data_IF_416701531065
#
_entry.id   IF_416701531065
#
_cell.length_a   1.000
_cell.length_b   1.000
_cell.length_c   1.000
_cell.angle_alpha   90.00
_cell.angle_beta   90.00
_cell.angle_gamma   90.00
#
_symmetry.space_group_name_H-M   'P 1'
#
loop_
_entity.id
_entity.type
_entity.pdbx_description
1 polymer ?
#
# COMPACT_ATOMS: atom_id res chain seq x y z
N UNK A 1 17.46 -30.13 2.45
CA UNK A 1 16.79 -29.48 0.95
C UNK A 1 16.07 -29.06 1.01
N UNK A 2 15.71 -27.91 0.34
CA UNK A 2 14.31 -26.85 0.42
C UNK A 2 13.40 -27.27 -0.16
N UNK A 3 12.57 -27.57 0.43
CA UNK A 3 10.99 -28.50 0.02
C UNK A 3 9.76 -26.74 -0.05
N UNK A 4 9.14 -27.16 -0.99
CA UNK A 4 8.23 -26.29 -1.42
C UNK A 4 6.95 -26.84 -1.34
N UNK A 5 6.08 -26.05 -0.21
CA UNK A 5 4.34 -26.34 -0.47
C UNK A 5 3.73 -25.69 -0.51
N UNK A 6 2.59 -25.48 -1.17
CA UNK A 6 1.76 -24.72 -1.78
C UNK A 6 0.20 -25.15 -0.43
N UNK A 7 0.07 -24.01 0.00
CA UNK A 7 -1.15 -23.66 0.74
C UNK A 7 -2.05 -22.82 0.12
N UNK A 8 -3.55 -23.11 0.98
CA UNK A 8 -4.90 -22.24 0.67
C UNK A 8 -5.40 -21.93 1.84
N UNK A 9 -4.80 -22.34 3.39
CA UNK A 9 -5.22 -21.55 4.57
C UNK A 9 -3.74 -22.31 5.07
N UNK A 10 -3.63 -21.30 6.55
CA UNK A 10 -2.45 -21.34 7.29
C UNK A 10 -2.93 -21.78 8.30
N UNK A 11 -2.39 -22.83 9.10
CA UNK A 11 -2.28 -23.12 10.97
C UNK A 11 -1.64 -21.79 11.65
N UNK A 12 -2.62 -21.65 12.53
CA UNK A 12 -2.08 -20.74 13.62
C UNK A 12 -0.06 -20.82 13.68
N UNK A 13 0.02 -21.91 13.51
CA UNK A 13 1.84 -22.06 13.94
C UNK A 13 2.29 -21.26 12.70
N UNK A 14 1.65 -21.72 10.91
CA UNK A 14 2.61 -21.20 9.91
C UNK A 14 2.28 -19.59 9.83
N UNK A 15 1.46 -19.24 10.50
CA UNK A 15 0.86 -17.76 10.03
C UNK A 15 1.93 -17.41 11.20
N UNK A 16 2.30 -17.57 12.57
CA UNK A 16 3.34 -16.79 13.27
C UNK A 16 4.16 -17.20 13.02
N UNK A 17 4.98 -18.10 12.19
CA UNK A 17 6.21 -18.42 11.54
C UNK A 17 6.68 -17.33 10.11
N UNK A 18 5.30 -17.18 10.03
CA UNK A 18 5.47 -16.42 8.45
C UNK A 18 5.63 -15.02 9.13
N UNK A 19 4.86 -14.85 10.46
CA UNK A 19 5.02 -12.92 10.89
C UNK A 19 6.71 -13.42 11.19
N UNK A 20 6.88 -14.38 12.21
CA UNK A 20 8.39 -14.40 12.27
C UNK A 20 9.18 -13.80 11.15
N UNK A 21 9.48 -14.97 10.07
CA UNK A 21 10.20 -14.21 9.32
C UNK A 21 10.07 -13.14 8.70
N UNK A 22 9.11 -12.82 8.60
CA UNK A 22 8.70 -11.46 7.69
C UNK A 22 9.71 -10.22 9.04
N UNK A 23 9.22 -10.44 10.16
CA UNK A 23 9.71 -9.28 11.14
C UNK A 23 11.50 -9.49 11.32
N UNK A 24 11.94 -10.76 11.07
CA UNK A 24 13.42 -10.94 11.00
C UNK A 24 13.93 -10.31 9.72
N UNK A 25 13.07 -10.42 8.32
CA UNK A 25 13.95 -10.09 7.15
C UNK A 25 13.79 -8.35 7.25
N UNK A 26 12.40 -8.06 7.93
CA UNK A 26 12.52 -6.32 8.36
C UNK A 26 13.33 -5.57 9.14
N UNK A 27 13.88 -6.73 10.03
CA UNK A 27 15.11 -6.17 10.94
C UNK A 27 16.21 -6.04 10.36
N UNK A 28 16.61 -6.79 9.31
CA UNK A 28 17.65 -6.95 8.28
C UNK A 28 17.78 -6.02 7.44
N UNK A 29 16.80 -5.76 6.49
CA UNK A 29 16.84 -5.14 5.65
C UNK A 29 16.30 -3.38 5.81
N UNK A 30 15.70 -3.06 6.52
CA UNK A 30 15.03 -1.64 7.38
C UNK A 30 13.86 -1.25 6.18
N UNK A 31 13.10 -2.50 5.21
CA UNK A 31 12.06 -2.44 4.58
C UNK A 31 10.99 -3.68 5.01
N UNK A 32 9.89 -3.59 5.14
CA UNK A 32 9.39 -4.38 5.14
C UNK A 32 9.08 -4.99 3.64
N UNK A 33 9.33 -6.83 4.12
CA UNK A 33 9.43 -7.39 2.60
C UNK A 33 7.71 -8.16 1.79
N UNK A 34 6.84 -7.29 2.56
CA UNK A 34 5.50 -7.66 2.19
C UNK A 34 4.60 -6.52 2.46
N UNK A 35 3.31 -6.72 1.93
CA UNK A 35 2.83 -5.66 2.18
C UNK A 35 1.64 -5.72 3.58
N UNK A 36 0.97 -4.83 4.20
CA UNK A 36 -0.19 -4.89 5.23
C UNK A 36 -1.18 -5.95 4.57
N UNK A 37 -1.78 -5.67 2.71
CA UNK A 37 -2.78 -7.14 2.94
C UNK A 37 -2.33 -8.69 3.20
N UNK A 38 -1.32 -8.72 2.31
CA UNK A 38 -0.47 -9.78 2.98
C UNK A 38 -0.53 -11.06 4.25
N UNK A 39 -0.32 -9.82 5.21
CA UNK A 39 -0.37 -9.90 6.47
C UNK A 39 -1.83 -10.13 7.17
N UNK A 40 -2.58 -9.56 6.49
CA UNK A 40 -4.63 -9.52 6.85
C UNK A 40 -4.76 -10.94 6.13
N UNK A 41 -4.29 -10.98 4.59
CA UNK A 41 -4.37 -12.98 4.02
C UNK A 41 -4.26 -13.42 5.18
N UNK A 42 -3.19 -13.51 5.74
CA UNK A 42 -2.64 -14.61 6.28
C UNK A 42 -3.78 -15.76 7.14
N UNK A 43 -5.01 -15.39 7.58
CA UNK A 43 -6.06 -15.25 8.44
C UNK A 43 -7.06 -16.09 7.45
N UNK A 44 -6.75 -15.78 6.18
CA UNK A 44 -7.72 -16.34 5.05
C UNK A 44 -7.29 -16.92 4.29
N UNK A 45 -8.31 -17.47 3.26
CA UNK A 45 -8.05 -18.27 2.20
C UNK A 45 -8.07 -17.83 0.97
N UNK A 46 -8.37 -16.45 0.83
CA UNK A 46 -8.40 -15.77 -0.44
C UNK A 46 -7.28 -15.53 -1.44
N UNK A 47 -5.82 -16.01 -0.75
CA UNK A 47 -4.93 -15.80 -1.58
C UNK A 47 -4.22 -17.21 -1.44
N UNK A 48 -3.08 -17.54 -1.93
CA UNK A 48 -2.31 -18.44 -1.98
C UNK A 48 -0.84 -18.41 -1.31
N UNK A 49 -0.36 -19.43 -0.79
CA UNK A 49 0.49 -19.57 -0.16
C UNK A 49 1.77 -20.57 -0.01
N UNK A 50 2.86 -20.06 -0.41
CA UNK A 50 4.53 -20.91 -0.90
C UNK A 50 5.16 -20.96 0.34
N UNK A 51 4.91 -21.96 1.60
CA UNK A 51 6.02 -22.22 2.15
C UNK A 51 7.46 -22.59 1.64
N UNK A 52 8.80 -22.37 1.97
CA UNK A 52 9.66 -22.91 1.73
C UNK A 52 10.35 -23.44 2.70
N UNK A 53 10.72 -24.65 3.22
CA UNK A 53 11.30 -25.29 4.71
C UNK A 53 12.65 -26.15 3.84
N UNK A 54 13.44 -25.95 4.93
CA UNK A 54 14.83 -26.44 5.47
C UNK A 54 14.82 -27.61 6.75
N UNK A 55 14.39 -28.95 5.97
CA UNK A 55 13.69 -29.86 7.68
C UNK A 55 12.44 -29.00 8.38
N UNK A 56 12.52 -28.96 9.82
CA UNK A 56 11.70 -28.51 10.41
C UNK A 56 11.55 -26.48 10.32
N UNK A 57 12.70 -26.05 9.49
CA UNK A 57 12.82 -24.29 9.74
C UNK A 57 11.85 -23.76 8.61
N UNK A 58 11.17 -22.96 8.42
CA UNK A 58 10.48 -21.57 7.89
C UNK A 58 11.60 -21.05 7.23
N UNK A 59 12.15 -21.05 5.94
CA UNK A 59 13.14 -20.34 5.52
C UNK A 59 13.00 -19.04 4.24
N UNK A 60 11.84 -19.40 3.66
CA UNK A 60 11.31 -18.60 2.93
C UNK A 60 9.46 -18.76 2.85
N UNK A 61 8.84 -17.65 2.50
CA UNK A 61 7.32 -17.61 2.48
C UNK A 61 7.27 -16.86 0.66
N UNK A 62 6.06 -17.05 0.32
CA UNK A 62 5.63 -16.70 -1.17
C UNK A 62 4.26 -16.58 -0.96
N UNK A 63 3.23 -14.76 -0.79
CA UNK A 63 1.72 -15.05 -0.83
C UNK A 63 2.14 -14.63 -2.53
N UNK A 64 0.64 -15.44 -3.21
CA UNK A 64 0.06 -15.18 -4.11
C UNK A 64 -0.98 -14.58 -4.30
N UNK A 65 -1.49 -13.67 -4.51
CA UNK A 65 -2.99 -13.05 -4.88
C UNK A 65 -3.45 -13.18 -5.61
N UNK A 66 -4.53 -13.47 -6.30
CA UNK A 66 -5.09 -13.69 -7.23
C UNK A 66 -5.35 -12.62 -8.45
N UNK A 67 -5.65 -12.62 -9.56
CA UNK A 67 -5.55 -11.28 -10.32
C UNK A 67 -6.91 -10.83 -10.59
N UNK A 68 -7.09 -9.42 -10.98
CA UNK A 68 -8.76 -9.16 -11.06
C UNK A 68 -9.01 -9.17 -12.39
N UNK A 69 -10.24 -8.47 -12.70
CA UNK A 69 -10.53 -8.91 -14.09
C UNK A 69 -9.70 -7.47 -15.49
N UNK A 70 -8.97 -6.40 -14.92
CA UNK A 70 -8.03 -5.50 -15.19
C UNK A 70 -6.76 -6.28 -14.64
N UNK A 71 -6.34 -6.61 -13.46
CA UNK A 71 -4.97 -6.87 -13.00
C UNK A 71 -4.46 -8.52 -12.97
N UNK A 72 -3.29 -7.92 -13.02
CA UNK A 72 -2.05 -9.86 -13.17
C UNK A 72 -2.03 -10.37 -11.54
N UNK A 73 -2.08 -11.48 -11.29
CA UNK A 73 -1.82 -12.23 -10.24
C UNK A 73 -0.45 -11.07 -9.76
N UNK A 74 -0.58 -10.92 -8.09
CA UNK A 74 0.42 -10.28 -7.62
C UNK A 74 1.43 -11.46 -6.63
N UNK A 75 2.64 -11.74 -6.83
CA UNK A 75 3.21 -12.19 -5.55
C UNK A 75 4.40 -11.50 -4.96
N UNK A 76 4.48 -11.88 -3.41
CA UNK A 76 5.21 -11.18 -2.89
C UNK A 76 6.26 -12.05 -1.94
N UNK A 77 7.70 -12.08 -2.03
CA UNK A 77 8.50 -12.98 -1.47
C UNK A 77 9.45 -12.17 -0.47
N UNK A 78 10.07 -13.52 0.40
CA UNK A 78 10.53 -12.60 1.43
C UNK A 78 11.25 -14.61 1.41
N UNK A 79 12.34 -14.40 1.59
CA UNK A 79 13.60 -15.36 2.29
C UNK A 79 14.36 -14.75 3.78
N UNK A 80 14.17 -15.90 4.35
CA UNK A 80 15.24 -15.77 5.95
C UNK A 80 16.61 -14.49 5.55
N UNK A 81 16.73 -14.09 6.39
CA UNK A 81 18.38 -13.66 6.04
C UNK A 81 19.39 -14.38 6.12
N UNK A 82 19.98 -15.00 7.00
CA UNK A 82 20.40 -16.28 7.05
C UNK A 82 20.72 -17.22 6.07
N UNK A 83 19.58 -17.80 5.38
CA UNK A 83 18.91 -18.47 4.29
C UNK A 83 19.21 -17.86 2.85
N UNK A 84 19.29 -16.61 2.64
CA UNK A 84 19.74 -16.01 1.15
C UNK A 84 20.78 -16.59 0.83
N UNK A 85 21.10 -16.46 -0.45
CA UNK A 85 21.86 -17.11 -1.58
C UNK A 85 22.03 -18.35 -1.63
N UNK A 86 21.09 -19.10 -1.47
CA UNK A 86 21.25 -20.46 -1.57
C UNK A 86 20.15 -21.44 -2.37
N UNK A 87 19.51 -20.03 -3.11
CA UNK A 87 17.98 -20.59 -4.56
C UNK A 87 17.23 -20.49 -3.78
N UNK A 88 16.46 -20.29 -2.79
CA UNK A 88 15.18 -20.29 -2.42
C UNK A 88 14.58 -19.43 -2.92
N UNK A 89 14.86 -18.04 -2.73
CA UNK A 89 14.22 -16.98 -3.30
C UNK A 89 13.48 -17.26 -5.01
N UNK A 90 14.84 -17.93 -5.88
CA UNK A 90 14.42 -17.95 -7.37
C UNK A 90 13.24 -19.37 -7.23
N UNK A 91 13.52 -20.51 -6.41
CA UNK A 91 12.74 -21.74 -6.45
C UNK A 91 11.34 -20.97 -5.93
N UNK A 92 11.16 -20.15 -5.03
CA UNK A 92 9.73 -19.62 -4.42
C UNK A 92 9.50 -18.52 -6.23
N UNK A 93 9.94 -17.55 -6.54
CA UNK A 93 9.44 -16.83 -7.59
C UNK A 93 9.06 -17.57 -8.53
N UNK A 94 9.93 -18.68 -9.09
CA UNK A 94 9.69 -19.52 -10.66
C UNK A 94 8.35 -20.00 -9.81
N UNK A 95 7.77 -20.63 -8.96
CA UNK A 95 7.07 -21.30 -8.99
C UNK A 95 5.08 -21.07 -8.25
N UNK A 96 6.04 -19.30 -7.62
CA UNK A 96 4.50 -18.41 -8.58
C UNK A 96 4.22 -17.75 -9.71
N UNK A 97 5.57 -17.42 -10.41
CA UNK A 97 5.04 -17.12 -11.59
C UNK A 97 4.48 -18.39 -12.62
N UNK A 98 5.16 -19.66 -12.06
CA UNK A 98 4.22 -20.65 -12.86
C UNK A 98 2.57 -20.91 -12.30
N UNK A 99 2.57 -20.75 -10.76
CA UNK A 99 1.13 -20.96 -10.65
C UNK A 99 -0.05 -19.33 -11.01
N UNK A 100 0.89 -18.17 -11.11
CA UNK A 100 -0.45 -17.30 -10.94
C UNK A 100 -0.65 -17.37 -12.47
N UNK A 101 -0.14 -17.80 -13.56
CA UNK A 101 -0.39 -18.01 -14.63
C UNK A 101 0.21 -16.71 -15.61
N UNK A 102 0.20 -16.12 -16.97
CA UNK A 102 0.63 -15.10 -17.79
C UNK A 102 0.11 -14.20 -17.18
N UNK A 103 1.29 -13.21 -17.42
CA UNK A 103 1.37 -11.95 -16.75
C UNK A 103 1.91 -11.56 -15.19
N UNK A 104 1.73 -12.91 -14.64
CA UNK A 104 2.06 -12.80 -12.66
C UNK A 104 3.00 -11.55 -12.62
N UNK A 105 3.15 -10.62 -11.73
CA UNK A 105 3.84 -10.01 -11.14
C UNK A 105 4.35 -10.46 -10.01
N UNK A 106 5.75 -10.13 -9.61
CA UNK A 106 6.74 -10.16 -8.44
C UNK A 106 6.83 -8.75 -7.77
N UNK A 107 6.39 -8.64 -6.55
CA UNK A 107 6.36 -7.09 -5.79
C UNK A 107 7.71 -6.99 -5.28
N UNK A 108 8.56 -5.89 -5.39
CA UNK A 108 9.61 -5.55 -4.90
C UNK A 108 9.48 -4.40 -3.69
N UNK A 109 9.01 -4.33 -2.52
CA UNK A 109 9.33 -3.34 -1.52
C UNK A 109 10.75 -2.53 -1.33
N UNK A 110 10.91 -1.51 -1.38
CA UNK A 110 12.39 -0.78 -0.99
C UNK A 110 13.16 -0.95 -2.68
N UNK A 111 12.57 -1.56 -3.78
CA UNK A 111 13.78 -2.42 -4.86
C UNK A 111 14.82 -2.42 -4.44
N UNK A 112 15.55 -3.46 -3.45
CA UNK A 112 16.44 -3.57 -3.06
C UNK A 112 17.41 -4.43 -3.65
N UNK A 113 18.46 -4.10 -3.66
CA UNK A 113 19.93 -4.66 -4.34
C UNK A 113 19.54 -6.11 -4.90
N UNK A 114 19.43 -7.23 -3.04
CA UNK A 114 18.80 -8.03 -3.48
C UNK A 114 17.58 -8.72 -4.73
N UNK A 115 16.53 -8.02 -4.56
CA UNK A 115 15.28 -8.02 -5.22
C UNK A 115 15.80 -8.03 -6.82
N UNK A 116 16.45 -6.88 -6.94
CA UNK A 116 17.06 -6.27 -8.30
C UNK A 116 17.70 -7.38 -8.78
N UNK A 117 18.64 -8.10 -8.51
CA UNK A 117 19.93 -9.35 -8.68
C UNK A 117 18.80 -10.50 -8.91
N UNK A 118 17.84 -11.11 -8.22
CA UNK A 118 16.60 -11.88 -7.98
C UNK A 118 15.77 -11.48 -9.47
N UNK A 119 15.06 -10.60 -9.43
CA UNK A 119 14.65 -10.51 -10.99
C UNK A 119 15.67 -10.39 -12.22
N UNK A 120 16.89 -9.94 -12.27
CA UNK A 120 17.71 -9.95 -13.32
C UNK A 120 18.27 -11.36 -13.73
N UNK A 121 18.16 -12.49 -12.36
CA UNK A 121 18.68 -13.74 -12.80
C UNK A 121 17.42 -14.68 -13.20
N UNK A 122 16.12 -14.32 -13.05
CA UNK A 122 15.12 -13.95 -13.92
C UNK A 122 14.56 -14.04 -14.94
N UNK A 123 15.14 -13.26 -15.26
CA UNK A 123 14.96 -12.32 -16.52
C UNK A 123 13.83 -11.45 -16.66
N UNK A 124 13.23 -10.79 -14.99
CA UNK A 124 12.47 -9.79 -14.83
C UNK A 124 12.63 -8.71 -15.43
N UNK A 125 11.86 -8.11 -15.82
CA UNK A 125 11.87 -6.55 -15.90
C UNK A 125 10.48 -5.31 -15.64
N UNK A 126 11.42 -4.42 -14.89
CA UNK A 126 10.01 -3.43 -14.07
C UNK A 126 8.93 -3.32 -15.04
N UNK A 127 8.24 -3.09 -14.71
CA UNK A 127 6.39 -2.85 -15.44
C UNK A 127 5.60 -2.08 -14.47
N UNK A 128 6.04 -1.70 -13.56
CA UNK A 128 4.86 -0.72 -12.45
C UNK A 128 6.13 -0.24 -11.53
N UNK A 129 5.98 0.97 -11.07
CA UNK A 129 7.08 2.02 -10.38
C UNK A 129 5.85 2.47 -9.26
N UNK A 130 5.84 1.98 -7.95
CA UNK A 130 5.53 2.60 -7.18
C UNK A 130 6.15 4.14 -6.06
N UNK A 131 6.57 5.13 -6.08
CA UNK A 131 7.23 5.98 -5.39
C UNK A 131 6.48 6.37 -3.87
N UNK A 132 7.44 5.59 -3.18
CA UNK A 132 6.86 6.47 -1.68
C UNK A 132 7.79 7.71 -1.90
N UNK A 133 7.29 8.73 -1.35
CA UNK A 133 7.49 10.11 -1.30
C UNK A 133 7.42 10.72 0.37
N UNK A 134 8.19 11.60 0.84
CA UNK A 134 8.31 11.79 2.25
C UNK A 134 8.39 12.92 2.57
N UNK A 135 7.94 14.21 3.38
CA UNK A 135 8.56 15.32 4.13
C UNK A 135 8.27 15.37 5.53
N UNK A 136 9.28 16.20 6.05
CA UNK A 136 9.28 16.34 7.41
C UNK A 136 7.66 17.00 7.22
N UNK A 137 6.90 16.74 8.85
CA UNK A 137 5.67 17.34 9.26
C UNK A 137 6.12 19.45 9.90
N UNK A 138 7.76 19.90 9.63
CA UNK A 138 7.73 21.22 9.76
C UNK A 138 7.11 22.12 9.01
N UNK A 139 6.94 23.49 9.01
CA UNK A 139 7.31 24.45 8.33
C UNK A 139 6.22 24.20 6.90
N UNK A 140 5.19 23.96 7.47
CA UNK A 140 3.71 23.36 6.32
C UNK A 140 3.30 24.24 6.06
N UNK A 141 2.70 24.72 4.97
CA UNK A 141 2.31 25.67 3.88
C UNK A 141 1.41 26.16 4.68
N UNK A 142 0.60 27.68 5.28
CA UNK A 142 -0.43 27.71 5.62
C UNK A 142 -1.74 27.09 5.22
N UNK A 143 -2.71 26.59 6.00
CA UNK A 143 -4.20 26.02 5.66
C UNK A 143 -4.32 27.08 4.37
N UNK A 144 -5.48 26.07 3.50
CA UNK A 144 -6.13 26.76 2.70
C UNK A 144 -7.39 26.84 2.26
N UNK A 145 -8.50 27.90 1.75
CA UNK A 145 -10.06 27.51 1.28
C UNK A 145 -10.11 27.16 0.44
N UNK A 146 -11.28 26.75 -0.11
CA UNK A 146 -12.03 26.50 -1.40
C UNK A 146 -13.00 27.30 -1.23
N UNK A 147 -13.78 28.14 -1.86
CA UNK A 147 -14.69 28.99 -2.34
C UNK A 147 -15.95 27.61 -2.71
N UNK A 148 -16.86 28.37 -2.06
CA UNK A 148 -18.11 27.13 -1.83
C UNK A 148 -17.92 25.59 -1.69
N UNK A 149 -16.93 25.38 -0.78
CA UNK A 149 -16.69 23.89 0.12
C UNK A 149 -16.61 24.35 1.25
N UNK A 150 -17.45 23.42 1.69
CA UNK A 150 -17.47 23.12 3.30
C UNK A 150 -16.78 21.86 3.58
N UNK A 151 -15.64 21.76 4.53
CA UNK A 151 -15.11 21.05 4.52
C UNK A 151 -15.52 20.52 6.30
N UNK A 152 -15.21 19.11 6.77
CA UNK A 152 -15.85 18.31 7.60
C UNK A 152 -14.94 16.77 7.78
N UNK A 153 -15.23 16.23 8.82
CA UNK A 153 -14.76 14.75 9.11
C UNK A 153 -15.91 14.07 8.80
N UNK A 154 -15.10 12.88 8.45
CA UNK A 154 -16.15 11.59 8.31
C UNK A 154 -17.10 11.58 10.09
N UNK A 155 -18.20 11.38 9.51
CA UNK A 155 -18.93 11.38 10.29
C UNK A 155 -19.62 9.49 11.05
N UNK A 156 -19.59 8.78 9.93
CA UNK A 156 -20.34 7.41 10.02
C UNK A 156 -20.16 6.60 9.01
N UNK A 157 -21.05 5.22 9.07
CA UNK A 157 -21.46 4.54 8.18
C UNK A 157 -22.32 5.27 7.03
N UNK A 158 -22.91 6.22 7.60
CA UNK A 158 -24.00 7.06 6.68
C UNK A 158 -23.09 7.68 5.33
N UNK A 159 -22.17 8.35 5.01
CA UNK A 159 -20.91 8.90 4.44
C UNK A 159 -20.76 7.64 3.59
N UNK A 160 -20.46 6.26 3.54
CA UNK A 160 -20.39 5.58 3.01
C UNK A 160 -20.53 5.36 1.60
N UNK A 161 -21.79 5.49 1.18
CA UNK A 161 -22.20 5.44 -0.18
C UNK A 161 -21.45 6.49 -0.86
N UNK A 162 -21.47 8.56 -0.20
CA UNK A 162 -20.29 8.77 -1.46
C UNK A 162 -19.25 8.73 -1.45
N UNK A 163 -18.21 8.65 -0.19
CA UNK A 163 -16.85 7.97 -0.12
C UNK A 163 -16.94 6.86 -0.98
N UNK A 164 -17.61 6.04 -1.42
CA UNK A 164 -17.79 4.99 -2.34
C UNK A 164 -17.54 5.34 -3.76
N UNK A 165 -18.83 6.49 -3.78
CA UNK A 165 -18.84 6.84 -5.12
C UNK A 165 -17.82 7.97 -5.27
N UNK A 166 -17.40 8.28 -4.73
CA UNK A 166 -16.24 9.71 -5.03
C UNK A 166 -14.93 8.67 -5.03
N UNK A 167 -14.54 7.69 -4.35
CA UNK A 167 -13.68 6.94 -4.42
C UNK A 167 -13.44 5.93 -5.79
N UNK A 168 -14.30 5.34 -6.01
CA UNK A 168 -14.43 4.84 -7.38
C UNK A 168 -14.57 5.07 -8.83
N UNK A 169 -14.82 6.69 -8.91
CA UNK A 169 -15.23 7.92 -9.63
C UNK A 169 -13.19 8.00 -9.60
N UNK A 170 -12.80 8.74 -8.73
CA UNK A 170 -11.47 9.30 -8.86
C UNK A 170 -10.01 8.04 -8.90
N UNK A 171 -10.74 6.78 -8.76
CA UNK A 171 -9.70 5.57 -8.88
C UNK A 171 -10.09 4.65 -9.65
N UNK A 172 -11.03 5.42 -10.71
CA UNK A 172 -11.83 4.33 -11.63
C UNK A 172 -10.65 3.38 -12.91
N UNK A 173 -9.21 4.06 -12.76
CA UNK A 173 -8.28 3.06 -13.56
C UNK A 173 -7.57 2.49 -12.71
N UNK A 174 -7.65 2.84 -11.58
CA UNK A 174 -6.60 2.20 -10.63
C UNK A 174 -7.06 0.63 -9.64
N UNK A 175 -5.59 -0.12 -10.08
CA UNK A 175 -6.03 -1.33 -9.67
C UNK A 175 -6.92 -1.88 -8.41
N UNK A 176 -6.09 -1.06 -7.66
CA UNK A 176 -6.18 -1.66 -5.84
C UNK A 176 -6.84 -0.74 -5.05
N UNK A 177 -7.69 0.53 -6.02
CA UNK A 177 -8.25 1.24 -5.04
C UNK A 177 -9.57 1.80 -6.10
N UNK A 178 -9.55 1.78 -7.06
CA UNK A 178 -10.87 1.86 -7.87
C UNK A 178 -11.77 0.28 -7.60
N UNK A 179 -12.98 0.40 -7.64
CA UNK A 179 -13.68 -0.76 -7.29
C UNK A 179 -14.15 -1.34 -5.90
N UNK A 180 -13.92 -0.30 -5.32
CA UNK A 180 -13.82 -0.99 -3.27
C UNK A 180 -15.61 -0.93 -3.64
N UNK A 181 -15.45 -1.34 -2.70
CA UNK A 181 -17.04 -1.57 -2.06
C UNK A 181 -17.29 -1.59 -0.64
N UNK A 182 -18.41 -1.72 -0.01
CA UNK A 182 -19.05 -1.01 1.27
C UNK A 182 -18.22 -1.99 2.47
N UNK A 183 -17.79 -3.47 1.97
CA UNK A 183 -16.88 -4.32 2.62
C UNK A 183 -15.39 -3.78 2.91
N UNK A 184 -14.65 -3.51 1.62
CA UNK A 184 -13.79 -2.68 2.00
C UNK A 184 -13.43 -1.38 2.72
N UNK A 185 -14.31 -0.58 3.22
CA UNK A 185 -14.16 0.49 3.86
C UNK A 185 -14.76 -0.19 5.11
N UNK A 186 -15.24 -0.76 5.73
CA UNK A 186 -15.59 -2.13 6.81
C UNK A 186 -14.58 -2.27 7.37
N UNK A 187 -13.87 -3.29 6.34
CA UNK A 187 -12.72 -3.71 6.46
C UNK A 187 -11.71 -3.06 7.30
N UNK A 188 -11.36 -1.77 6.75
CA UNK A 188 -10.09 -0.78 6.71
C UNK A 188 -10.77 0.03 8.64
N UNK A 189 -12.34 0.32 8.73
CA UNK A 189 -12.74 0.73 9.70
C UNK A 189 -12.76 0.06 11.04
N UNK A 190 -12.62 -1.69 10.49
CA UNK A 190 -11.84 -2.11 11.42
C UNK A 190 -10.01 -2.40 12.23
N UNK A 191 -9.56 -1.80 11.09
CA UNK A 191 -8.06 -1.62 11.97
C UNK A 191 -7.91 -0.78 12.97
N UNK A 192 -7.02 -1.23 13.76
CA UNK A 192 -6.63 -0.57 14.98
C UNK A 192 -5.77 0.85 14.89
N UNK A 193 -5.71 1.32 13.39
CA UNK A 193 -5.32 2.59 12.96
C UNK A 193 -6.27 3.66 12.41
N UNK A 194 -7.34 2.97 12.24
CA UNK A 194 -8.65 3.78 11.76
C UNK A 194 -9.27 5.17 12.89
N UNK A 195 -9.31 6.35 12.59
CA UNK A 195 -9.59 7.46 13.00
C UNK A 195 -10.53 8.16 12.17
N UNK A 196 -12.12 8.48 12.51
CA UNK A 196 -12.55 9.23 12.03
C UNK A 196 -12.37 10.18 11.95
N UNK A 197 -11.85 10.84 12.90
CA UNK A 197 -11.07 12.51 12.71
C UNK A 197 -9.82 12.69 12.02
N UNK A 198 -9.41 11.54 11.40
CA UNK A 198 -8.56 11.93 10.46
C UNK A 198 -8.57 11.48 9.01
N UNK A 199 -10.05 11.37 9.07
CA UNK A 199 -11.11 11.33 7.08
C UNK A 199 -11.66 12.47 7.22
N UNK A 200 -11.24 13.29 6.24
CA UNK A 200 -11.40 14.34 5.71
C UNK A 200 -12.17 14.66 4.38
N UNK A 201 -13.23 15.18 4.71
CA UNK A 201 -14.15 14.87 3.63
C UNK A 201 -15.05 16.83 3.36
N UNK A 202 -14.62 16.80 1.57
CA UNK A 202 -14.50 18.41 1.39
C UNK A 202 -16.58 18.25 0.60
N UNK A 203 -17.22 18.96 0.98
CA UNK A 203 -18.64 19.35 0.55
C UNK A 203 -18.92 20.39 -0.27
N UNK A 204 -19.87 19.93 -1.58
CA UNK A 204 -20.47 21.51 -2.15
C UNK A 204 -21.46 21.97 -1.06
N UNK A 205 -21.38 23.55 -0.79
CA UNK A 205 -22.45 23.92 -0.50
C UNK A 205 -23.49 24.11 -0.70
N UNK A 206 -23.77 24.61 -2.21
CA UNK A 206 -25.00 24.93 -2.60
C UNK A 206 -25.75 23.39 -2.80
N UNK A 207 -24.64 22.14 -2.71
CA UNK A 207 -25.68 21.00 -3.44
C UNK A 207 -25.64 20.01 -2.30
N UNK A 208 -24.64 20.44 -1.35
CA UNK A 208 -24.24 19.33 -0.53
C UNK A 208 -23.41 17.81 -0.92
N UNK A 209 -23.34 17.77 -2.09
CA UNK A 209 -22.32 16.86 -2.72
C UNK A 209 -20.62 16.37 -2.25
N UNK A 210 -20.48 15.55 -2.45
CA UNK A 210 -19.31 14.84 -1.86
C UNK A 210 -17.95 15.34 -3.19
N UNK A 211 -17.77 16.01 -3.17
CA UNK A 211 -16.34 16.70 -3.94
C UNK A 211 -15.36 15.78 -3.98
N UNK A 212 -14.82 15.47 -3.10
CA UNK A 212 -13.55 14.63 -2.53
C UNK A 212 -13.41 14.50 -1.04
N UNK A 213 -12.16 13.77 -0.48
CA UNK A 213 -11.89 13.35 0.84
C UNK A 213 -10.52 13.50 1.37
N UNK A 214 -9.45 13.41 2.21
CA UNK A 214 -8.63 12.76 2.27
C UNK A 214 -8.20 11.60 3.53
N UNK A 215 -8.35 10.69 3.83
CA UNK A 215 -7.99 9.46 4.73
C UNK A 215 -6.67 9.94 4.75
N UNK A 216 -6.08 10.06 6.44
CA UNK A 216 -4.95 9.84 6.67
C UNK A 216 -4.69 8.39 7.63
N UNK A 217 -3.76 8.25 7.74
CA UNK A 217 -3.26 6.78 8.73
C UNK A 217 -1.99 7.21 9.20
N UNK A 218 -1.85 7.18 10.61
CA UNK A 218 -0.95 6.66 11.66
C UNK A 218 -0.40 5.58 11.96
N UNK A 219 0.91 5.36 11.81
CA UNK A 219 1.41 4.05 11.65
C UNK A 219 1.82 3.77 13.24
N UNK A 220 1.21 3.38 14.03
CA UNK A 220 1.50 3.03 15.06
C UNK A 220 2.36 1.26 15.34
N UNK A 221 3.40 1.53 16.13
CA UNK A 221 4.12 0.35 16.76
C UNK A 221 5.95 0.05 16.00
N UNK A 222 6.14 -0.97 15.81
CA UNK A 222 7.47 -1.23 15.91
C UNK A 222 7.91 -1.51 14.10
N UNK A 223 8.79 -0.73 13.35
CA UNK A 223 8.94 -0.60 11.56
C UNK A 223 9.56 0.63 11.19
N UNK A 224 9.86 0.78 10.00
CA UNK A 224 10.40 1.40 9.35
C UNK A 224 9.44 2.84 9.26
N UNK A 225 8.04 2.58 9.52
CA UNK A 225 7.16 3.83 9.09
C UNK A 225 6.71 4.23 10.35
N UNK A 226 7.35 3.18 11.68
CA UNK A 226 6.54 3.39 13.13
C UNK A 226 6.75 5.12 13.20
N UNK A 227 5.16 5.56 13.91
CA UNK A 227 5.56 6.59 13.91
C UNK A 227 5.54 8.21 13.09
N UNK A 228 5.23 7.63 11.72
CA UNK A 228 4.88 8.60 11.28
C UNK A 228 3.50 8.36 10.34
N UNK A 229 2.96 9.55 9.73
CA UNK A 229 2.37 10.23 9.31
C UNK A 229 1.57 9.45 8.01
N UNK A 230 0.47 9.36 7.18
CA UNK A 230 0.81 9.02 6.20
C UNK A 230 -0.48 9.83 5.55
N UNK A 231 -0.48 10.09 4.18
CA UNK A 231 -1.75 10.04 3.20
C UNK A 231 -2.42 9.08 3.06
N UNK A 232 -3.16 8.66 3.19
CA UNK A 232 -3.74 7.29 3.10
C UNK A 232 -4.19 7.24 1.43
N UNK A 233 -5.12 7.63 1.18
CA UNK A 233 -6.22 7.81 0.45
C UNK A 233 -6.27 9.64 0.61
N UNK A 234 -6.30 10.22 -0.97
CA UNK A 234 -6.42 11.34 -1.53
C UNK A 234 -7.24 11.48 -2.74
N UNK A 235 -8.57 11.69 -2.82
CA UNK A 235 -9.34 11.45 -3.95
C UNK A 235 -10.64 12.70 -4.10
N UNK A 236 -10.33 13.05 -5.28
CA UNK A 236 -10.94 14.12 -5.84
C UNK A 236 -12.10 13.78 -7.10
N UNK A 237 -13.50 14.03 -6.86
CA UNK A 237 -14.37 13.78 -7.88
C UNK A 237 -13.67 14.22 -9.37
N UNK A 238 -13.88 13.63 -10.26
CA UNK A 238 -13.60 14.35 -11.83
C UNK A 238 -14.34 15.15 -12.06
N UNK A 239 -15.85 15.23 -11.78
CA UNK A 239 -16.52 16.76 -11.71
C UNK A 239 -16.48 17.78 -10.68
N UNK A 240 -15.29 18.05 -10.44
CA UNK A 240 -14.48 18.74 -9.12
C UNK A 240 -13.20 18.97 -9.33
N UNK A 241 -12.45 18.24 -9.94
CA UNK A 241 -11.27 18.98 -10.52
C UNK A 241 -10.84 20.14 -11.19
N UNK A 242 -9.15 20.28 -11.04
CA UNK A 242 -9.14 21.63 -11.42
C UNK A 242 -9.05 22.64 -10.91
N UNK A 243 -10.32 22.38 -9.59
CA UNK A 243 -10.54 23.41 -8.54
C UNK A 243 -9.58 23.85 -7.32
N UNK A 244 -8.32 22.69 -6.98
CA UNK A 244 -7.39 23.21 -6.30
C UNK A 244 -7.34 21.97 -5.20
N UNK A 245 -8.97 21.36 -4.82
CA UNK A 245 -9.46 20.96 -3.63
C UNK A 245 -8.21 19.59 -3.15
N UNK A 246 -7.74 19.04 -4.11
CA UNK A 246 -6.54 18.12 -3.62
C UNK A 246 -5.94 18.33 -2.65
N UNK A 247 -5.28 19.82 -3.22
CA UNK A 247 -4.04 20.54 -2.44
C UNK A 247 -4.51 20.77 -1.35
N UNK A 248 -6.15 21.35 -0.81
CA UNK A 248 -6.59 21.67 0.02
C UNK A 248 -6.21 20.39 0.81
N UNK A 249 -7.71 19.46 0.67
CA UNK A 249 -7.35 18.33 1.56
C UNK A 249 -6.36 18.07 2.07
N UNK A 250 -4.99 17.72 1.23
CA UNK A 250 -4.17 17.26 1.57
C UNK A 250 -3.00 18.03 2.47
N UNK A 251 -3.24 19.44 2.42
CA UNK A 251 -2.77 20.43 3.49
C UNK A 251 -3.50 20.31 4.82
N UNK A 252 -4.34 20.11 4.80
CA UNK A 252 -5.75 19.81 5.81
C UNK A 252 -5.23 18.35 6.45
N UNK A 253 -4.84 17.37 5.80
CA UNK A 253 -4.10 16.31 6.74
C UNK A 253 -3.15 16.40 7.01
N UNK A 254 -2.24 17.26 6.15
CA UNK A 254 -0.77 17.18 7.04
C UNK A 254 -0.50 17.92 8.12
N UNK A 255 -1.71 19.36 8.30
CA UNK A 255 -1.37 20.52 9.40
C UNK A 255 -2.12 19.76 10.82
N UNK A 256 -3.01 18.24 10.29
CA UNK A 256 -3.74 17.34 11.41
C UNK A 256 -2.68 16.34 11.95
N UNK A 257 -1.89 15.68 11.10
CA UNK A 257 -0.84 14.83 11.37
C UNK A 257 -0.13 15.98 12.20
N UNK A 258 0.55 16.87 11.67
CA UNK A 258 1.55 17.92 12.60
C UNK A 258 1.01 18.05 14.10
N UNK A 259 -0.27 18.43 13.98
CA UNK A 259 -0.92 18.41 15.59
C UNK A 259 -0.90 17.05 16.07
N UNK A 260 -0.77 16.47 15.36
CA UNK A 260 -0.12 15.33 16.61
C UNK A 260 1.05 14.22 17.12
N UNK A 261 1.88 15.81 16.57
CA UNK A 261 3.20 15.97 16.81
C UNK A 261 4.14 14.21 16.43
N UNK A 262 3.61 14.29 14.77
CA UNK A 262 4.43 13.14 13.98
C UNK A 262 5.68 13.97 13.55
N UNK A 263 6.65 13.64 13.12
CA UNK A 263 7.88 13.95 12.86
C UNK A 263 7.60 14.07 11.26
N UNK A 264 7.13 13.07 10.33
CA UNK A 264 7.20 12.98 8.91
C UNK A 264 6.10 12.38 8.69
N UNK A 265 5.73 12.44 7.06
CA UNK A 265 4.20 12.12 6.85
C UNK A 265 5.15 11.46 5.53
N UNK A 266 4.52 10.41 4.94
CA UNK A 266 4.95 9.91 3.89
C UNK A 266 3.64 9.58 2.84
N UNK A 267 3.93 9.15 1.68
CA UNK A 267 2.39 8.62 0.22
C UNK A 267 3.15 7.67 -0.07
N UNK A 268 2.35 7.22 -0.96
CA UNK A 268 2.70 6.44 -1.93
C UNK A 268 1.67 6.64 -3.29
N UNK A 269 3.12 7.17 -4.48
CA UNK A 269 2.00 7.44 -6.10
C UNK A 269 2.40 6.97 -7.00
N UNK A 270 1.84 6.05 -8.03
CA UNK A 270 2.53 5.70 -9.30
C UNK A 270 3.49 6.57 -10.04
N UNK A 271 4.38 5.90 -10.39
CA UNK A 271 5.63 6.68 -10.72
C UNK A 271 5.59 8.26 -12.05
N UNK A 272 4.34 6.84 -13.16
CA UNK A 272 4.07 7.34 -14.19
C UNK A 272 2.64 8.56 -14.33
N UNK A 273 1.55 9.18 -12.56
CA UNK A 273 0.91 9.95 -12.27
C UNK A 273 1.43 11.15 -11.89
N UNK A 274 2.16 11.77 -13.45
CA UNK A 274 3.09 12.84 -13.60
C UNK A 274 2.12 14.75 -12.93
N UNK A 275 0.99 14.43 -12.65
CA UNK A 275 -0.05 15.33 -12.09
C UNK A 275 -0.27 15.21 -10.43
N UNK A 276 0.28 13.64 -10.11
CA UNK A 276 0.17 14.15 -8.45
C UNK A 276 1.28 13.65 -7.68
N UNK A 277 2.23 13.25 -8.37
CA UNK A 277 3.78 13.64 -8.15
C UNK A 277 4.21 15.37 -8.46
N UNK A 278 3.52 16.01 -9.11
CA UNK A 278 3.71 17.48 -9.32
C UNK A 278 3.19 17.96 -7.97
N UNK A 279 1.69 17.68 -7.72
CA UNK A 279 1.46 18.09 -6.47
C UNK A 279 1.82 17.94 -5.64
N UNK A 280 2.56 16.83 -5.05
CA UNK A 280 3.15 16.33 -3.90
C UNK A 280 4.66 17.03 -3.73
N UNK A 281 5.13 17.17 -4.71
CA UNK A 281 6.76 18.13 -4.88
C UNK A 281 6.34 19.30 -4.74
N UNK A 282 5.23 20.12 -5.02
CA UNK A 282 5.16 21.35 -4.45
C UNK A 282 4.28 21.29 -3.36
N UNK A 283 3.87 20.50 -2.56
CA UNK A 283 3.97 20.50 -1.21
C UNK A 283 5.27 20.04 -0.43
N UNK A 284 6.45 20.23 -0.87
CA UNK A 284 7.43 20.13 -0.32
C UNK A 284 7.77 18.04 0.18
N UNK A 285 7.02 17.46 -0.89
CA UNK A 285 7.70 15.77 -0.72
C UNK A 285 9.03 15.68 -1.53
N UNK A 286 9.48 14.81 -1.11
CA UNK A 286 10.74 14.17 -1.62
C UNK A 286 11.03 12.85 -1.91
N UNK A 287 11.36 12.30 -3.06
CA UNK A 287 10.97 10.69 -2.97
C UNK A 287 12.20 10.17 -2.06
N UNK A 288 11.04 9.12 -1.42
CA UNK A 288 12.13 8.42 -0.19
C UNK A 288 12.47 7.18 -1.05
N UNK A 289 11.93 6.38 -1.63
CA UNK A 289 12.01 4.76 -2.05
C UNK A 289 10.97 4.72 -3.03
N UNK A 290 11.49 3.17 -3.72
CA UNK A 290 10.49 2.93 -4.93
C UNK A 290 10.13 1.78 -4.68
N UNK A 291 8.92 1.13 -4.98
CA UNK A 291 8.97 -0.30 -5.21
C UNK A 291 8.20 -0.54 -6.85
N UNK A 292 8.96 -1.83 -6.34
CA UNK A 292 8.86 -1.77 -8.27
C UNK A 292 8.25 -3.52 -8.08
N UNK A 293 7.14 -3.19 -8.88
CA UNK A 293 6.39 -4.76 -9.83
C UNK A 293 7.34 -5.44 -10.82
N UNK A 294 7.78 -6.75 -10.68
CA UNK A 294 8.49 -6.93 -11.82
C UNK A 294 7.93 -8.44 -12.54
N UNK A 295 7.64 -8.22 -14.07
CA UNK A 295 7.33 -9.35 -14.52
C UNK A 295 8.00 -9.80 -15.86
N UNK A 296 7.79 -11.15 -16.53
CA UNK A 296 8.50 -11.67 -17.49
C UNK A 296 8.03 -10.87 -18.59
N UNK A 297 8.90 -10.83 -19.49
CA UNK A 297 8.54 -9.87 -20.83
C UNK A 297 8.15 -10.58 -21.69
#
# INVERSE_FOLDING_TARGET
MTELDWRTGLSDAEQTGIRELIAAATAVDGVAPVGDQVLRELSHDRTRHLLATDGAALVGYLNLAPGGDDDPPMAEVVVHPEARRRGTGAALARAGLAEGAAGTRIWAHGNLEAARALAASLDLKPVRELLQMRRPLTDLPPLRTAEGVRIGTYAGPQDDAELLRVNNAAFSWHPEQGGWTEQDIAERRGEPWFDPEGLFEAFDEATGALLGFHWTKVHAGVGDDAGLGEVYVVGVDPAAQGRGLGSVLTLLGLHHLAERSLPTVLLYVEADNSAAVATYRNLGFEVFGVDVAYAAG
#
